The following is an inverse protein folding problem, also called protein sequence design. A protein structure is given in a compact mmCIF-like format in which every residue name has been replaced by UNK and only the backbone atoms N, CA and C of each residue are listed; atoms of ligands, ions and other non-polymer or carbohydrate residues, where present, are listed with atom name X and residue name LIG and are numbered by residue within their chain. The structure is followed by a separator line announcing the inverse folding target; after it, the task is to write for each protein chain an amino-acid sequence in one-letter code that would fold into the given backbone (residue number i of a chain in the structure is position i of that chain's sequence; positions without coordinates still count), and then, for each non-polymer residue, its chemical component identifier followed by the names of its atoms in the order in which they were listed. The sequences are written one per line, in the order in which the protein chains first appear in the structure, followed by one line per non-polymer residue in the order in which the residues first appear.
data_IF_949347264169
#
_entry.id   IF_949347264169
#
_cell.length_a   1.000
_cell.length_b   1.000
_cell.length_c   1.000
_cell.angle_alpha   90.00
_cell.angle_beta   90.00
_cell.angle_gamma   90.00
#
_symmetry.space_group_name_H-M   'P 1'
#
loop_
_entity.id
_entity.type
_entity.pdbx_description
1 polymer ?
#
# COMPACT_ATOMS: atom_id res chain seq x y z
N UNK A 1 13.55 14.82 10.35
CA UNK A 1 12.57 13.38 9.65
C UNK A 1 11.98 14.70 8.99
N UNK A 2 11.75 13.81 7.56
CA UNK A 2 10.65 14.47 6.46
C UNK A 2 8.84 13.65 6.70
N UNK A 3 8.05 13.97 6.65
CA UNK A 3 6.48 13.58 7.22
C UNK A 3 5.97 13.98 5.99
N UNK A 4 5.08 12.89 5.17
CA UNK A 4 4.59 13.50 3.70
C UNK A 4 3.19 13.08 4.37
N UNK A 5 2.21 13.91 4.02
CA UNK A 5 0.25 14.05 4.28
C UNK A 5 -0.06 13.70 3.38
N UNK A 6 -0.87 12.71 2.64
CA UNK A 6 -1.23 12.36 1.04
C UNK A 6 -3.14 12.67 1.76
N UNK A 7 -3.48 13.65 1.51
CA UNK A 7 -5.13 13.29 1.12
C UNK A 7 -5.83 13.13 -0.20
N UNK A 8 -6.35 12.00 0.17
CA UNK A 8 -7.19 11.29 -1.14
C UNK A 8 -8.64 11.93 -1.29
N UNK A 9 -9.48 13.06 -0.24
CA UNK A 9 -10.11 14.00 -0.43
C UNK A 9 -10.34 14.99 -1.50
N UNK A 10 -11.00 15.98 -1.23
CA UNK A 10 -10.87 17.13 -1.98
C UNK A 10 -10.70 18.10 -1.21
N UNK A 11 -11.00 19.16 -1.35
CA UNK A 11 -10.51 21.00 -1.02
C UNK A 11 -10.99 20.87 0.36
N UNK A 12 -10.58 21.13 1.98
CA UNK A 12 -11.22 20.72 2.87
C UNK A 12 -12.41 20.41 3.19
N UNK A 13 -11.98 18.69 2.37
CA UNK A 13 -12.81 17.98 2.88
C UNK A 13 -12.28 17.19 4.49
N UNK A 14 -13.53 16.46 5.14
CA UNK A 14 -13.04 15.63 6.31
C UNK A 14 -11.92 14.97 6.14
N UNK A 15 -11.37 14.38 5.36
CA UNK A 15 -10.12 13.47 5.29
C UNK A 15 -8.79 14.91 5.18
N UNK A 16 -9.10 15.75 4.69
CA UNK A 16 -8.15 16.62 4.02
C UNK A 16 -7.74 17.21 5.47
N UNK A 17 -8.46 17.36 6.31
CA UNK A 17 -8.46 18.48 7.65
C UNK A 17 -7.55 17.60 8.77
N UNK A 18 -8.29 16.09 8.57
CA UNK A 18 -7.54 15.42 9.62
C UNK A 18 -5.73 14.92 9.27
N UNK A 19 -6.17 14.65 8.25
CA UNK A 19 -4.27 15.11 7.68
C UNK A 19 -3.35 15.89 8.01
N UNK A 20 -4.60 17.15 7.78
CA UNK A 20 -3.40 18.19 7.98
C UNK A 20 -3.39 18.66 9.86
N UNK A 21 -4.46 17.92 10.56
CA UNK A 21 -4.06 17.82 12.32
C UNK A 21 -3.42 16.79 12.16
N UNK A 22 -3.08 15.84 11.64
CA UNK A 22 -1.90 15.17 12.21
C UNK A 22 -0.91 15.61 11.32
N UNK A 23 -0.20 16.30 10.68
CA UNK A 23 0.62 16.96 10.22
C UNK A 23 1.23 17.86 10.87
N UNK A 24 0.27 18.79 11.53
CA UNK A 24 0.37 19.28 12.78
C UNK A 24 0.88 18.92 14.00
N UNK A 25 0.74 17.49 14.41
CA UNK A 25 0.47 17.07 15.39
C UNK A 25 2.50 16.44 15.27
N UNK A 26 2.84 16.02 13.77
CA UNK A 26 4.21 15.53 13.36
C UNK A 26 5.35 16.76 13.91
N UNK A 27 4.76 17.91 13.15
CA UNK A 27 5.35 19.54 12.99
C UNK A 27 5.82 19.70 14.44
N UNK A 28 4.74 19.67 15.88
CA UNK A 28 4.78 19.46 16.63
C UNK A 28 6.03 18.48 17.60
N UNK A 29 5.95 17.15 17.05
CA UNK A 29 7.04 16.41 17.49
C UNK A 29 8.58 16.92 16.68
N UNK A 30 8.84 17.76 15.98
CA UNK A 30 10.03 18.20 15.37
C UNK A 30 9.98 18.14 14.01
N UNK A 31 9.42 17.32 13.08
CA UNK A 31 9.03 17.06 11.52
C UNK A 31 8.85 17.98 11.28
N UNK A 32 9.79 18.11 9.68
CA UNK A 32 9.41 18.68 8.67
C UNK A 32 8.18 17.94 7.89
N UNK A 33 7.51 18.83 7.43
CA UNK A 33 6.07 18.53 6.98
C UNK A 33 5.69 18.94 6.08
N UNK A 34 5.02 18.16 4.80
CA UNK A 34 4.70 18.38 3.60
C UNK A 34 3.29 17.95 3.19
N UNK A 35 2.44 18.69 2.14
CA UNK A 35 1.09 18.15 2.00
C UNK A 35 0.47 18.21 0.73
N UNK A 36 0.23 16.49 -0.03
CA UNK A 36 -0.04 17.01 -1.21
C UNK A 36 -1.45 16.09 -1.27
N UNK A 37 -2.65 17.22 -1.82
CA UNK A 37 -4.02 17.04 -2.24
C UNK A 37 -3.84 16.04 -3.36
N UNK A 38 -4.17 14.25 -3.17
CA UNK A 38 -4.24 13.60 -5.45
C UNK A 38 -5.44 13.77 -5.55
N UNK A 39 -6.28 14.31 -5.51
CA UNK A 39 -7.27 15.84 -6.55
C UNK A 39 -6.64 15.83 -7.14
N UNK A 40 -6.05 17.27 -7.05
CA UNK A 40 -4.98 18.15 -8.06
C UNK A 40 -4.19 17.56 -8.15
N UNK A 41 -4.17 16.42 -8.43
CA UNK A 41 -2.58 15.81 -9.87
C UNK A 41 -3.77 14.53 -10.38
N UNK A 42 -2.72 14.75 -11.71
CA UNK A 42 -3.42 13.67 -13.13
C UNK A 42 -2.80 12.49 -12.81
N UNK A 43 -2.95 11.34 -12.65
CA UNK A 43 -2.23 10.39 -12.61
C UNK A 43 -2.89 9.47 -13.54
N UNK A 44 -2.93 8.64 -14.65
CA UNK A 44 -3.36 7.72 -15.56
C UNK A 44 -3.43 6.32 -14.92
N UNK A 45 -3.79 5.40 -15.04
CA UNK A 45 -4.34 4.06 -14.78
C UNK A 45 -3.13 3.58 -14.92
N UNK A 46 -2.45 2.60 -14.38
CA UNK A 46 -1.71 1.63 -14.77
C UNK A 46 -2.23 0.88 -15.73
N UNK A 47 -0.95 0.21 -17.33
CA UNK A 47 -1.50 -0.20 -18.23
C UNK A 47 -1.65 -1.88 -18.19
N UNK A 48 -1.21 -2.50 -16.83
CA UNK A 48 -0.32 -3.78 -16.58
C UNK A 48 0.81 -4.30 -18.03
N UNK A 49 1.91 -3.19 -18.24
CA UNK A 49 2.67 -3.61 -19.37
C UNK A 49 3.92 -3.74 -18.68
N UNK A 50 4.18 -4.42 -17.46
CA UNK A 50 4.93 -5.10 -17.05
C UNK A 50 6.61 -4.34 -17.27
N UNK A 51 6.74 -3.31 -17.59
CA UNK A 51 7.95 -2.44 -18.02
C UNK A 51 9.01 -2.38 -16.68
N UNK A 52 8.63 -2.02 -15.53
CA UNK A 52 9.18 -1.93 -14.86
C UNK A 52 9.35 -2.95 -13.96
N UNK A 53 8.79 -3.77 -14.44
CA UNK A 53 8.85 -5.61 -13.54
C UNK A 53 10.61 -6.12 -14.47
N UNK A 54 10.23 -6.10 -15.60
CA UNK A 54 11.16 -6.24 -16.45
C UNK A 54 12.80 -5.68 -16.74
N UNK A 55 12.33 -3.98 -16.39
CA UNK A 55 13.69 -3.72 -15.99
C UNK A 55 14.28 -3.73 -14.69
N UNK A 56 13.47 -3.91 -13.83
CA UNK A 56 14.23 -4.53 -12.38
C UNK A 56 14.44 -6.14 -12.55
N UNK A 57 14.22 -6.84 -13.08
CA UNK A 57 14.98 -8.67 -13.17
C UNK A 57 15.22 -9.16 -14.07
N UNK A 58 15.60 -8.47 -15.44
CA UNK A 58 16.33 -8.74 -16.62
C UNK A 58 17.54 -7.64 -16.41
N UNK A 59 17.37 -6.49 -16.51
CA UNK A 59 18.61 -5.17 -16.26
C UNK A 59 18.95 -4.75 -14.78
N UNK A 60 18.57 -5.05 -13.81
CA UNK A 60 18.64 -4.60 -12.46
C UNK A 60 18.60 -3.30 -12.51
N UNK A 61 17.84 -2.77 -13.68
CA UNK A 61 17.28 -1.31 -13.87
C UNK A 61 16.49 -0.55 -12.75
N UNK A 62 15.99 0.85 -12.49
CA UNK A 62 15.74 1.35 -11.12
C UNK A 62 14.00 1.09 -11.33
N UNK A 63 13.54 0.14 -12.37
CA UNK A 63 12.15 -0.16 -12.33
C UNK A 63 10.84 1.03 -12.89
N UNK A 64 11.38 2.29 -13.73
CA UNK A 64 11.08 3.41 -13.46
C UNK A 64 9.45 3.30 -14.69
N UNK A 65 8.24 3.56 -14.09
CA UNK A 65 7.31 3.65 -15.17
C UNK A 65 7.07 3.98 -16.43
N UNK A 66 7.20 3.54 -17.48
CA UNK A 66 7.52 4.08 -19.05
C UNK A 66 6.30 5.17 -19.43
N UNK A 67 5.01 5.84 -18.89
CA UNK A 67 4.20 6.44 -18.36
C UNK A 67 4.73 7.68 -17.49
N UNK A 68 4.87 8.88 -18.64
CA UNK A 68 5.73 10.28 -18.39
C UNK A 68 5.05 11.30 -18.27
N UNK A 69 3.62 11.75 -19.03
CA UNK A 69 2.42 12.53 -19.34
C UNK A 69 1.71 12.67 -18.73
N UNK A 70 2.13 12.42 -16.99
CA UNK A 70 1.21 12.78 -16.05
C UNK A 70 2.12 13.28 -14.40
N UNK A 71 1.43 13.24 -13.75
CA UNK A 71 1.97 13.73 -12.38
C UNK A 71 2.55 12.34 -11.45
N UNK A 72 2.93 11.32 -11.82
CA UNK A 72 2.96 9.98 -11.33
C UNK A 72 4.48 10.43 -10.63
N UNK A 73 5.59 11.09 -11.51
CA UNK A 73 6.94 11.24 -11.19
C UNK A 73 7.00 12.05 -10.24
N UNK A 74 6.03 13.46 -9.76
CA UNK A 74 6.05 14.11 -8.76
C UNK A 74 6.17 13.75 -7.79
N UNK A 75 4.91 12.91 -7.40
CA UNK A 75 4.18 12.10 -5.91
C UNK A 75 5.03 10.94 -5.56
N UNK A 76 5.07 9.95 -6.87
CA UNK A 76 6.62 9.67 -6.39
C UNK A 76 7.74 9.72 -5.60
N UNK A 77 8.21 10.99 -6.45
CA UNK A 77 9.52 11.42 -5.99
C UNK A 77 9.10 12.33 -4.22
N UNK A 78 7.53 12.45 -4.14
CA UNK A 78 7.65 12.95 -2.33
C UNK A 78 7.74 12.06 -1.80
N UNK A 79 6.77 10.89 -2.46
CA UNK A 79 7.24 9.27 -1.36
C UNK A 79 8.10 9.23 -0.66
N UNK A 80 9.13 8.97 -2.52
CA UNK A 80 10.79 8.51 -2.09
C UNK A 80 11.48 9.10 -0.94
N UNK A 81 10.47 10.73 -1.27
CA UNK A 81 12.00 11.79 0.15
C UNK A 81 11.22 11.64 1.46
N UNK A 82 10.03 11.13 1.57
CA UNK A 82 9.67 11.08 3.12
C UNK A 82 10.25 9.94 3.80
N UNK A 83 10.55 10.29 4.98
CA UNK A 83 10.78 8.85 6.47
C UNK A 83 9.18 8.69 6.50
N UNK A 84 8.20 9.59 6.81
CA UNK A 84 6.91 9.15 7.34
C UNK A 84 5.60 9.57 6.31
N UNK A 85 4.50 8.82 6.74
CA UNK A 85 3.72 9.07 5.80
C UNK A 85 2.20 9.01 6.68
N UNK A 86 1.44 10.20 6.20
CA UNK A 86 0.20 10.35 6.70
C UNK A 86 -1.05 10.37 5.57
N UNK A 87 -1.52 9.16 5.50
CA UNK A 87 -2.16 8.83 4.33
C UNK A 87 -3.54 8.53 4.86
N UNK A 88 -4.40 9.62 4.25
CA UNK A 88 -6.15 9.86 4.38
C UNK A 88 -6.98 9.41 3.40
N UNK A 89 -8.08 8.63 3.32
CA UNK A 89 -8.98 8.83 2.21
C UNK A 89 -10.24 9.11 2.68
N UNK A 90 -10.95 8.90 1.86
CA UNK A 90 -12.69 9.33 2.19
C UNK A 90 -13.25 7.92 1.82
N UNK A 91 -14.03 7.42 2.20
CA UNK A 91 -14.95 6.28 2.02
C UNK A 91 -16.08 6.10 0.90
N UNK A 92 -15.82 6.03 0.28
CA UNK A 92 -17.01 5.56 -0.85
C UNK A 92 -17.00 3.64 -1.68
N UNK A 93 -18.24 3.82 -1.25
CA UNK A 93 -18.59 2.62 -1.41
C UNK A 93 -18.08 1.34 -0.54
N UNK A 94 -17.58 1.33 0.63
CA UNK A 94 -16.95 0.70 1.58
C UNK A 94 -15.44 0.51 1.88
N UNK A 95 -14.86 1.16 0.86
CA UNK A 95 -13.52 1.64 0.61
C UNK A 95 -12.90 2.51 0.40
N UNK A 96 -11.67 2.94 0.05
CA UNK A 96 -11.10 4.19 0.04
C UNK A 96 -11.69 4.49 -1.82
N UNK A 97 -10.77 5.66 -1.85
CA UNK A 97 -11.48 6.51 -3.35
C UNK A 97 -10.69 5.26 -3.98
N UNK A 98 -11.71 5.29 -5.64
CA UNK A 98 -10.78 4.69 -6.42
C UNK A 98 -9.75 5.68 -6.93
N UNK A 99 -9.47 6.52 -6.36
CA UNK A 99 -8.24 7.42 -6.88
C UNK A 99 -6.77 6.93 -6.46
N UNK A 100 -6.79 6.31 -4.72
CA UNK A 100 -5.89 6.13 -4.34
C UNK A 100 -5.55 4.61 -5.09
N UNK A 101 -6.38 3.58 -5.42
CA UNK A 101 -5.68 2.49 -6.39
C UNK A 101 -5.45 2.88 -7.58
N UNK A 102 -5.38 3.66 -7.91
CA UNK A 102 -4.75 4.16 -9.70
C UNK A 102 -3.44 4.78 -9.31
N UNK A 103 -3.00 5.43 -7.97
CA UNK A 103 -1.68 5.45 -7.52
C UNK A 103 -1.26 4.29 -6.93
N UNK A 104 -1.64 3.44 -6.44
CA UNK A 104 -1.29 2.13 -6.04
C UNK A 104 -0.80 1.28 -6.75
N UNK A 105 -2.03 1.07 -8.01
CA UNK A 105 -1.31 -0.01 -8.95
C UNK A 105 -0.32 0.79 -9.53
N UNK A 106 0.36 1.87 -9.79
CA UNK A 106 1.34 2.26 -10.49
C UNK A 106 2.43 2.62 -9.72
N UNK A 107 2.65 2.04 -8.61
CA UNK A 107 3.48 1.81 -7.27
C UNK A 107 3.75 0.62 -7.40
N UNK A 108 2.69 -0.06 -7.07
CA UNK A 108 2.75 -1.61 -6.62
C UNK A 108 4.14 -2.26 -7.20
N UNK A 109 4.37 -2.52 -8.48
CA UNK A 109 5.45 -3.49 -8.62
C UNK A 109 6.54 -2.33 -9.23
N UNK A 110 7.14 -1.94 -9.59
CA UNK A 110 8.14 -0.58 -8.92
C UNK A 110 8.66 -0.26 -7.87
N UNK A 111 7.94 -0.44 -7.18
CA UNK A 111 8.38 -0.33 -5.66
C UNK A 111 8.19 -1.52 -4.83
N UNK A 112 8.15 -2.31 -4.89
CA UNK A 112 8.31 -3.89 -4.19
C UNK A 112 9.95 -3.90 -3.71
N UNK A 113 10.10 -3.80 -2.25
CA UNK A 113 11.62 -3.73 -1.72
C UNK A 113 12.01 -4.91 -2.14
N UNK A 114 11.46 -6.11 -2.23
CA UNK A 114 12.16 -7.36 -2.59
C UNK A 114 12.59 -7.46 -3.96
N UNK A 115 11.67 -6.78 -4.93
CA UNK A 115 12.03 -6.54 -6.28
C UNK A 115 13.32 -5.78 -6.51
N UNK A 116 13.05 -4.80 -5.64
CA UNK A 116 14.38 -3.78 -5.83
C UNK A 116 15.64 -4.43 -5.49
N UNK A 117 15.76 -4.84 -4.31
CA UNK A 117 16.67 -5.88 -3.68
C UNK A 117 17.39 -6.80 -4.74
N UNK A 118 16.20 -7.40 -5.31
CA UNK A 118 16.88 -8.47 -6.62
C UNK A 118 17.34 -8.06 -7.47
N UNK A 119 17.21 -6.52 -8.00
CA UNK A 119 17.63 -5.76 -9.05
C UNK A 119 19.43 -5.67 -8.48
N UNK A 120 19.33 -4.84 -7.29
CA UNK A 120 20.44 -4.77 -7.20
C UNK A 120 21.46 -5.90 -6.74
N UNK A 121 21.15 -6.87 -6.52
CA UNK A 121 22.06 -7.92 -6.30
C UNK A 121 22.47 -8.60 -7.91
N UNK A 122 21.04 -8.20 -8.75
CA UNK A 122 21.55 -8.63 -10.14
C UNK A 122 22.70 -7.83 -10.61
N UNK A 123 22.69 -6.39 -10.12
CA UNK A 123 23.91 -5.70 -10.75
C UNK A 123 25.35 -6.49 -10.31
N UNK A 124 25.24 -6.56 -8.68
CA UNK A 124 25.96 -7.27 -8.37
C UNK A 124 26.80 -8.33 -8.93
N UNK A 125 26.02 -9.33 -8.96
CA UNK A 125 26.17 -10.71 -9.37
C UNK A 125 26.84 -10.32 -11.24
N UNK A 126 26.36 -9.33 -11.82
CA UNK A 126 26.64 -9.29 -13.59
C UNK A 126 27.77 -8.14 -13.45
N UNK A 127 28.79 -7.56 -12.72
CA UNK A 127 29.51 -6.48 -12.36
C UNK A 127 28.79 -5.50 -13.39
N UNK A 128 27.24 -5.19 -13.00
CA UNK A 128 27.10 -3.85 -13.87
C UNK A 128 27.37 -2.03 -13.38
N UNK A 129 28.19 -1.68 -13.70
CA UNK A 129 28.56 -0.25 -12.61
C UNK A 129 28.26 0.78 -13.45
N UNK A 130 27.24 0.49 -14.65
CA UNK A 130 26.79 1.79 -15.36
C UNK A 130 25.59 1.53 -15.31
N UNK A 131 25.08 2.95 -16.16
CA UNK A 131 23.27 3.36 -16.15
C UNK A 131 22.93 3.51 -14.24
N UNK A 132 21.82 3.60 -14.58
CA UNK A 132 20.90 4.31 -12.92
C UNK A 132 20.37 2.31 -12.59
N UNK A 133 20.58 1.82 -11.37
CA UNK A 133 19.94 0.58 -10.34
C UNK A 133 19.02 1.31 -9.28
N UNK A 134 17.96 -0.08 -8.64
CA UNK A 134 17.10 0.59 -8.24
C UNK A 134 17.45 2.02 -6.73
N UNK A 135 16.22 2.73 -6.73
CA UNK A 135 16.60 3.87 -5.83
C UNK A 135 17.27 4.26 -4.37
N UNK A 136 18.33 4.17 -3.89
CA UNK A 136 18.58 3.27 -2.30
C UNK A 136 17.75 4.25 -1.50
N UNK A 137 16.84 5.54 -1.78
CA UNK A 137 16.12 5.82 -0.58
C UNK A 137 14.99 4.76 -0.55
N UNK A 138 14.95 3.84 -1.54
CA UNK A 138 13.77 2.74 -1.53
C UNK A 138 14.06 1.80 0.00
N UNK A 139 15.47 1.79 0.59
CA UNK A 139 15.64 0.90 1.39
C UNK A 139 15.35 1.23 2.77
N UNK A 140 15.42 2.31 2.58
CA UNK A 140 15.16 3.29 3.87
C UNK A 140 14.01 2.79 5.08
N UNK A 141 13.91 2.51 6.40
CA UNK A 141 12.29 2.21 7.33
C UNK A 141 11.72 3.70 6.76
N UNK A 142 10.38 3.10 6.97
CA UNK A 142 9.43 4.15 6.84
C UNK A 142 8.38 3.91 8.09
N UNK A 143 7.68 4.55 8.03
CA UNK A 143 6.38 4.57 9.13
C UNK A 143 5.23 5.25 8.06
N UNK A 144 3.99 5.04 8.94
CA UNK A 144 2.72 5.48 8.32
C UNK A 144 1.59 5.50 9.22
N UNK A 145 1.14 6.32 9.62
CA UNK A 145 -0.63 6.36 10.19
C UNK A 145 -1.36 6.69 8.94
N UNK A 146 -2.28 5.83 9.26
CA UNK A 146 -3.98 5.70 8.07
C UNK A 146 -5.04 5.95 8.35
N UNK A 147 -5.50 6.91 7.71
CA UNK A 147 -7.03 7.89 8.41
C UNK A 147 -8.36 7.31 7.28
N UNK A 148 -9.31 7.12 7.49
CA UNK A 148 -10.27 6.54 6.76
C UNK A 148 -11.59 7.67 7.21
N UNK A 149 -12.31 7.90 6.58
CA UNK A 149 -13.04 9.18 6.52
C UNK A 149 -14.30 8.68 5.95
N UNK A 150 -15.63 8.60 7.11
CA UNK A 150 -16.98 8.27 6.47
C UNK A 150 -18.46 8.57 6.53
N UNK A 151 -19.33 8.63 5.98
CA UNK A 151 -20.63 9.40 6.60
C UNK A 151 -21.21 8.36 7.09
N UNK A 152 -20.84 6.86 7.30
CA UNK A 152 -22.03 5.77 7.89
C UNK A 152 -21.10 4.42 8.40
N UNK A 153 -21.34 3.51 8.71
CA UNK A 153 -20.69 2.66 9.06
C UNK A 153 -20.45 1.61 8.02
N UNK A 154 -20.46 1.72 6.60
CA UNK A 154 -20.10 1.58 5.33
C UNK A 154 -18.70 1.32 5.18
N UNK A 155 -17.89 0.84 5.79
CA UNK A 155 -16.28 1.08 6.61
C UNK A 155 -15.67 -0.27 5.99
N UNK A 156 -16.07 -1.47 6.33
CA UNK A 156 -15.43 -2.86 6.43
C UNK A 156 -14.10 -2.68 5.49
N UNK A 157 -14.28 -2.43 4.65
CA UNK A 157 -12.99 -2.36 3.54
C UNK A 157 -12.18 -1.48 3.12
N UNK A 158 -12.26 -0.07 4.49
CA UNK A 158 -11.20 1.22 4.18
C UNK A 158 -9.97 0.67 4.61
N UNK A 159 -10.44 0.98 5.79
CA UNK A 159 -8.77 0.64 6.46
C UNK A 159 -8.14 -0.80 5.83
N UNK A 160 -8.34 -1.90 5.88
CA UNK A 160 -8.02 -3.00 4.85
C UNK A 160 -7.12 -2.52 3.56
N UNK A 161 -7.66 -2.19 2.99
CA UNK A 161 -7.55 -1.45 1.76
C UNK A 161 -6.56 -0.32 1.32
N UNK A 162 -6.81 0.72 2.76
CA UNK A 162 -5.70 2.00 2.74
C UNK A 162 -4.42 1.28 3.12
N UNK A 163 -4.26 0.17 3.70
CA UNK A 163 -3.06 -0.20 4.31
C UNK A 163 -2.40 -1.10 3.47
N UNK A 164 -3.17 -1.32 1.68
CA UNK A 164 -2.09 -1.72 0.77
C UNK A 164 -1.73 -1.35 0.53
N UNK A 165 -1.66 0.21 0.53
CA UNK A 165 -0.66 1.28 -0.50
C UNK A 165 0.90 0.82 0.71
N UNK A 166 0.55 0.63 1.54
CA UNK A 166 2.04 0.88 1.95
C UNK A 166 2.64 -0.75 1.94
N UNK A 167 2.20 -1.56 1.51
CA UNK A 167 2.86 -2.94 1.12
C UNK A 167 4.21 -2.78 0.74
N UNK A 168 4.34 -2.44 -0.81
CA UNK A 168 5.11 -2.45 -1.62
C UNK A 168 6.38 -1.92 -1.29
N UNK A 169 6.23 -1.23 -0.93
CA UNK A 169 7.84 -0.51 0.07
C UNK A 169 7.80 -0.63 1.48
N UNK A 170 7.16 -1.80 2.10
CA UNK A 170 7.37 -2.48 3.56
C UNK A 170 7.33 -1.19 4.75
N UNK A 171 6.42 0.21 4.30
CA UNK A 171 6.53 0.78 5.13
C UNK A 171 5.41 0.30 6.73
N UNK A 172 5.84 0.42 8.02
CA UNK A 172 5.54 -0.07 8.69
C UNK A 172 4.59 0.99 9.63
N UNK A 173 2.98 0.58 9.36
CA UNK A 173 1.51 0.91 10.05
C UNK A 173 1.61 0.69 11.36
N UNK A 174 2.18 2.01 12.01
CA UNK A 174 2.25 2.24 13.43
C UNK A 174 0.48 2.90 14.13
N UNK A 175 -0.65 3.17 13.24
CA UNK A 175 -1.51 3.70 13.42
C UNK A 175 -2.56 3.80 12.32
N UNK A 176 -3.39 3.64 12.98
CA UNK A 176 -4.60 2.91 11.88
C UNK A 176 -6.07 3.85 12.20
N UNK A 177 -7.06 5.02 11.90
CA UNK A 177 -7.90 6.16 12.71
C UNK A 177 -8.92 5.94 11.55
N UNK A 178 -10.24 5.73 12.18
CA UNK A 178 -11.42 5.42 11.13
C UNK A 178 -12.35 6.72 12.01
N UNK A 179 -12.78 7.38 11.10
CA UNK A 179 -13.74 8.49 11.49
C UNK A 179 -15.36 7.98 11.07
N UNK A 180 -16.28 7.69 11.44
CA UNK A 180 -17.63 7.61 11.36
C UNK A 180 -18.22 8.71 11.13
N UNK A 181 -19.62 8.51 11.00
CA UNK A 181 -20.55 9.57 10.77
C UNK A 181 -20.07 11.01 10.69
N UNK A 182 -19.65 11.69 9.54
CA UNK A 182 -19.35 12.70 8.79
C UNK A 182 -19.28 12.74 7.71
N UNK A 183 -20.30 13.37 7.27
CA UNK A 183 -21.20 13.21 6.04
C UNK A 183 -20.77 14.92 5.29
N UNK A 184 -21.42 16.04 6.07
CA UNK A 184 -21.01 17.33 5.16
C UNK A 184 -19.45 17.21 5.32
N UNK A 185 -19.01 18.29 4.04
CA UNK A 185 -17.39 18.87 3.84
C UNK A 185 -16.95 19.23 5.33
N UNK A 186 -16.09 19.13 5.62
CA UNK A 186 -15.23 20.63 6.37
C UNK A 186 -15.84 19.80 8.04
N UNK A 187 -16.99 19.44 8.17
CA UNK A 187 -18.25 19.45 9.33
C UNK A 187 -17.28 18.35 10.54
N UNK A 188 -15.78 17.88 10.15
CA UNK A 188 -15.11 17.56 11.18
C UNK A 188 -14.78 17.84 11.81
N UNK A 189 -14.46 19.50 11.92
CA UNK A 189 -14.16 20.46 12.50
C UNK A 189 -14.93 20.68 14.46
N UNK A 190 -16.37 20.41 13.85
CA UNK A 190 -16.82 20.43 15.08
C UNK A 190 -17.09 18.90 16.06
N UNK A 191 -15.63 18.14 15.49
CA UNK A 191 -15.56 16.55 16.12
C UNK A 191 -13.99 16.64 16.94
N UNK A 192 -14.01 17.47 18.03
CA UNK A 192 -12.89 17.72 18.92
C UNK A 192 -11.69 16.61 19.04
N UNK A 193 -12.49 15.68 19.57
CA UNK A 193 -12.00 14.12 19.83
C UNK A 193 -11.31 14.20 18.51
N UNK A 194 -12.20 13.76 17.83
CA UNK A 194 -11.32 13.04 16.13
C UNK A 194 -10.35 14.35 15.59
N UNK A 195 -10.37 15.11 15.88
CA UNK A 195 -9.40 16.33 15.81
C UNK A 195 -7.73 15.97 16.60
N UNK A 196 -7.92 16.32 18.49
CA UNK A 196 -7.16 15.38 18.54
C UNK A 196 -6.38 14.08 18.52
N UNK A 197 -7.62 13.65 18.34
CA UNK A 197 -7.19 11.62 17.93
C UNK A 197 -6.42 12.06 16.46
N UNK A 198 -6.23 12.52 15.76
CA UNK A 198 -5.26 12.95 14.37
C UNK A 198 -3.99 13.53 15.05
N UNK A 199 -3.83 14.59 15.72
CA UNK A 199 -2.98 15.45 15.79
C UNK A 199 -1.74 14.19 17.16
N UNK A 200 -2.72 13.91 17.58
CA UNK A 200 -2.06 12.39 18.60
C UNK A 200 -1.74 11.22 17.54
N UNK A 201 -2.10 11.17 16.26
CA UNK A 201 -1.46 10.15 15.40
C UNK A 201 -0.21 10.68 14.63
N UNK A 202 -0.02 11.76 14.03
CA UNK A 202 0.50 12.82 13.47
C UNK A 202 2.24 12.72 14.31
N UNK A 203 2.10 13.34 16.09
CA UNK A 203 2.85 12.99 16.72
C UNK A 203 3.70 11.66 17.02
N UNK A 204 2.89 10.69 17.06
CA UNK A 204 3.53 9.23 17.40
C UNK A 204 4.44 8.55 16.28
N UNK A 205 3.68 9.26 14.69
CA UNK A 205 4.79 9.06 13.64
C UNK A 205 6.28 9.56 13.57
N UNK A 206 6.42 10.57 14.16
CA UNK A 206 7.65 11.36 13.99
C UNK A 206 8.40 10.64 15.63
N UNK A 207 7.52 10.99 16.35
CA UNK A 207 8.25 9.78 17.81
C UNK A 207 8.65 8.47 17.27
N UNK A 208 7.98 7.64 16.82
CA UNK A 208 8.38 6.50 16.04
C UNK A 208 9.37 6.17 15.09
N UNK A 209 9.83 7.94 14.25
CA UNK A 209 10.62 7.58 13.21
C UNK A 209 12.20 8.18 14.27
N UNK A 210 12.13 8.64 15.38
CA UNK A 210 13.08 8.95 16.09
C UNK A 210 13.71 7.45 16.64
N UNK A 211 13.25 6.50 16.93
CA UNK A 211 13.54 5.48 17.38
C UNK A 211 14.06 4.47 16.46
N UNK A 212 14.48 3.34 16.85
CA UNK A 212 14.76 2.05 16.05
C UNK A 212 12.69 1.15 15.66
N UNK A 213 12.77 0.96 14.57
CA UNK A 213 11.67 0.74 14.33
C UNK A 213 11.43 -0.82 14.97
N UNK A 214 12.44 -1.35 15.68
CA UNK A 214 11.58 -2.78 16.39
C UNK A 214 10.73 -2.40 17.73
N UNK A 215 11.01 -1.20 17.80
CA UNK A 215 10.26 -0.16 19.22
C UNK A 215 9.27 0.19 18.45
N UNK A 216 8.89 0.07 17.82
CA UNK A 216 7.48 0.99 16.86
C UNK A 216 6.13 0.21 17.82
N UNK A 217 5.35 0.98 18.50
CA UNK A 217 4.08 0.31 19.30
C UNK A 217 2.82 0.70 17.78
N UNK A 218 1.94 -0.25 17.83
CA UNK A 218 0.74 0.28 17.53
C UNK A 218 -0.20 0.49 18.40
N UNK A 219 -0.70 2.10 17.62
CA UNK A 219 -1.39 2.46 18.89
C UNK A 219 -3.30 2.79 18.12
N UNK A 220 -3.19 1.95 16.97
CA UNK A 220 -4.52 1.73 16.01
C UNK A 220 -5.59 1.26 16.36
N UNK A 221 -7.07 1.52 15.54
CA UNK A 221 -8.05 0.75 15.78
C UNK A 221 -7.23 -0.73 15.64
N UNK A 222 -8.03 -1.61 17.05
CA UNK A 222 -7.80 -2.65 17.12
C UNK A 222 -8.17 -4.00 16.11
N UNK A 223 -7.02 -4.65 15.55
CA UNK A 223 -7.72 -5.72 14.57
C UNK A 223 -7.34 -7.16 15.23
N UNK A 224 -8.20 -8.20 14.44
CA UNK A 224 -7.75 -9.26 14.94
C UNK A 224 -5.92 -10.37 14.36
N UNK A 225 -5.85 -9.56 13.43
CA UNK A 225 -4.66 -10.14 12.93
C UNK A 225 -3.37 -9.57 13.93
N UNK A 226 -2.67 -10.24 14.41
CA UNK A 226 -1.48 -10.30 14.94
C UNK A 226 -0.17 -9.48 14.66
N UNK A 227 -0.47 -9.53 13.59
CA UNK A 227 0.97 -8.82 12.14
C UNK A 227 0.55 -7.56 12.20
N UNK A 228 -0.63 -7.19 11.24
CA UNK A 228 -0.96 -6.55 10.94
C UNK A 228 -2.43 -5.73 10.76
N UNK A 229 -2.47 -5.87 12.12
CA UNK A 229 -3.74 -5.69 13.07
C UNK A 229 -5.24 -4.99 11.83
N UNK A 230 -5.25 -5.97 10.73
CA UNK A 230 -6.40 -6.22 10.01
C UNK A 230 -7.89 -6.97 10.81
N UNK A 231 -8.85 -6.52 10.61
CA UNK A 231 -9.97 -7.19 10.87
C UNK A 231 -10.80 -8.00 9.94
N UNK A 232 -9.98 -7.85 8.70
CA UNK A 232 -10.41 -8.51 7.47
C UNK A 232 -9.62 -9.81 7.21
N UNK A 233 -10.19 -11.19 7.65
CA UNK A 233 -9.86 -12.74 7.58
C UNK A 233 -10.64 -13.37 6.62
N UNK A 234 -10.09 -13.67 5.32
CA UNK A 234 -10.74 -14.61 4.71
C UNK A 234 -10.95 -16.29 4.91
N UNK A 235 -11.70 -16.64 5.25
CA UNK A 235 -12.04 -18.03 5.86
C UNK A 235 -12.29 -18.89 4.66
N UNK A 236 -11.36 -20.15 5.01
CA UNK A 236 -10.83 -21.48 3.60
C UNK A 236 -11.69 -22.59 4.33
N UNK A 237 -12.40 -22.83 3.06
CA UNK A 237 -13.28 -24.43 2.67
C UNK A 237 -12.46 -25.20 2.18
N UNK A 238 -11.37 -25.07 1.63
CA UNK A 238 -10.83 -26.19 0.46
C UNK A 238 -9.70 -26.65 1.42
N UNK A 239 -9.16 -27.87 0.96
CA UNK A 239 -8.15 -28.51 1.51
C UNK A 239 -6.99 -28.29 1.65
N UNK A 240 -6.77 -26.83 2.41
CA UNK A 240 -5.15 -26.24 2.36
C UNK A 240 -5.09 -26.56 4.01
N UNK A 241 -4.18 -26.65 4.27
CA UNK A 241 -3.32 -27.12 5.82
C UNK A 241 -3.89 -25.70 6.44
N UNK A 242 -4.92 -24.80 6.21
CA UNK A 242 -5.02 -23.55 7.29
C UNK A 242 -6.31 -23.37 6.99
N UNK A 243 -7.35 -22.66 7.36
CA UNK A 243 -8.79 -22.56 7.91
C UNK A 243 -8.93 -21.15 7.14
N UNK A 244 -7.97 -20.59 7.54
CA UNK A 244 -8.01 -18.39 7.60
C UNK A 244 -6.75 -18.21 6.81
N UNK A 245 -6.96 -17.25 6.61
CA UNK A 245 -5.92 -16.06 5.69
C UNK A 245 -5.85 -14.58 6.18
N UNK A 246 -4.93 -13.58 6.68
CA UNK A 246 -4.80 -12.34 6.28
C UNK A 246 -5.30 -11.86 5.55
N UNK A 247 -6.58 -10.94 5.23
CA UNK A 247 -6.89 -10.62 3.70
C UNK A 247 -5.55 -9.59 2.99
N UNK A 248 -5.25 -9.29 4.02
CA UNK A 248 -4.30 -8.02 3.89
C UNK A 248 -2.68 -8.39 4.26
N UNK A 249 -2.34 -8.88 4.93
CA UNK A 249 -1.10 -9.52 4.77
C UNK A 249 -0.51 -10.64 4.70
N UNK A 250 -1.67 -11.55 3.88
CA UNK A 250 -1.38 -12.77 3.75
C UNK A 250 -0.90 -13.74 4.18
N UNK A 251 -0.27 -13.71 6.11
CA UNK A 251 -0.50 -14.71 7.12
C UNK A 251 -1.52 -15.29 6.83
N UNK A 252 -1.29 -16.90 7.49
CA UNK A 252 -2.19 -18.20 7.46
C UNK A 252 -2.58 -18.45 8.85
N UNK A 253 -3.53 -19.41 9.40
CA UNK A 253 -3.47 -19.34 10.71
C UNK A 253 -4.91 -19.80 10.95
N UNK A 254 -5.67 -20.28 12.44
CA UNK A 254 -6.62 -20.25 12.53
C UNK A 254 -7.29 -19.73 13.23
N UNK A 255 -8.82 -19.66 13.05
CA UNK A 255 -9.75 -18.69 13.98
C UNK A 255 -10.18 -19.42 14.73
N UNK A 256 -10.36 -18.99 16.19
CA UNK A 256 -10.82 -19.52 17.22
C UNK A 256 -12.29 -18.81 17.91
N UNK A 257 -13.28 -19.08 18.34
CA UNK A 257 -14.11 -18.64 18.95
C UNK A 257 -14.54 -18.77 20.34
N UNK A 258 -14.57 -18.03 21.27
CA UNK A 258 -14.25 -18.60 22.49
C UNK A 258 -15.03 -17.34 23.37
N UNK A 259 -16.42 -17.73 23.78
CA UNK A 259 -17.43 -16.67 24.77
C UNK A 259 -17.39 -15.65 23.50
N UNK A 260 -17.95 -15.35 22.42
CA UNK A 260 -17.97 -14.87 21.57
C UNK A 260 -17.29 -13.58 20.87
N UNK A 261 -15.98 -14.08 21.19
CA UNK A 261 -14.36 -13.34 20.88
C UNK A 261 -13.71 -14.02 19.95
N UNK A 262 -13.80 -13.75 19.26
CA UNK A 262 -12.79 -14.08 17.85
C UNK A 262 -11.22 -13.59 18.24
N UNK A 263 -10.51 -14.52 18.00
CA UNK A 263 -9.35 -14.81 18.17
C UNK A 263 -8.34 -15.36 17.06
N UNK A 264 -7.49 -14.95 15.95
CA UNK A 264 -6.86 -15.33 14.99
C UNK A 264 -5.15 -15.75 15.51
N UNK A 265 -5.04 -17.09 15.26
CA UNK A 265 -3.87 -17.44 15.64
C UNK A 265 -2.88 -18.24 15.21
N UNK A 266 -1.53 -17.80 14.63
CA UNK A 266 -0.64 -17.90 14.00
C UNK A 266 0.50 -18.70 14.34
N UNK A 267 1.43 -19.79 13.46
CA UNK A 267 2.05 -20.39 13.95
C UNK A 267 3.36 -19.95 13.87
N UNK A 268 4.41 -19.90 14.06
CA UNK A 268 5.46 -18.98 14.49
C UNK A 268 6.36 -19.24 12.86
N UNK A 269 5.97 -20.40 12.45
CA UNK A 269 6.50 -20.84 10.64
C UNK A 269 5.80 -19.74 9.71
N UNK A 270 4.78 -19.77 10.54
CA UNK A 270 3.65 -18.97 9.46
C UNK A 270 3.78 -17.11 9.26
N UNK A 271 4.53 -16.83 10.37
CA UNK A 271 4.69 -15.72 10.21
C UNK A 271 5.32 -15.09 8.95
N UNK A 272 6.26 -15.68 8.52
CA UNK A 272 7.21 -15.70 7.46
C UNK A 272 6.55 -15.62 6.01
N UNK A 273 4.95 -15.95 6.11
CA UNK A 273 4.41 -15.66 5.12
C UNK A 273 3.90 -14.20 4.23
N UNK A 274 3.75 -13.22 5.78
CA UNK A 274 3.49 -11.92 6.11
C UNK A 274 4.15 -11.27 4.73
N UNK A 275 3.41 -10.54 3.68
CA UNK A 275 3.63 -9.44 3.29
C UNK A 275 4.20 -8.58 3.75
N UNK A 276 4.04 -8.15 4.79
CA UNK A 276 4.16 -6.76 5.65
C UNK A 276 5.61 -7.55 6.22
N UNK A 277 6.45 -8.23 6.28
CA UNK A 277 7.69 -9.07 6.58
C UNK A 277 8.59 -8.82 4.88
N UNK A 278 9.62 -8.89 4.69
CA UNK A 278 10.82 -9.40 4.16
C UNK A 278 10.97 -10.77 3.44
N UNK A 279 10.47 -11.77 4.66
CA UNK A 279 10.47 -13.00 4.18
C UNK A 279 9.36 -13.26 3.25
N UNK A 280 8.60 -12.51 3.09
CA UNK A 280 6.88 -13.00 2.78
C UNK A 280 7.03 -12.89 1.59
N UNK A 281 7.41 -11.12 0.68
CA UNK A 281 7.65 -10.64 -0.16
C UNK A 281 8.69 -11.21 -0.78
N UNK A 282 9.83 -11.99 -0.54
CA UNK A 282 11.04 -12.37 -1.18
C UNK A 282 9.77 -13.74 -1.92
N UNK A 283 9.37 -14.92 -0.70
CA UNK A 283 8.26 -15.74 -0.98
C UNK A 283 7.44 -15.54 -2.11
N UNK A 284 6.73 -14.63 -2.40
CA UNK A 284 6.46 -13.89 -3.61
C UNK A 284 6.83 -13.77 -4.48
N UNK A 285 7.82 -13.15 -4.43
CA UNK A 285 8.70 -13.01 -5.67
C UNK A 285 9.04 -14.11 -6.36
N UNK A 286 9.34 -15.07 -5.69
CA UNK A 286 9.82 -16.54 -6.24
C UNK A 286 8.87 -16.97 -6.99
N UNK A 287 7.45 -16.54 -5.97
CA UNK A 287 6.36 -17.34 -6.46
C UNK A 287 6.57 -16.65 -8.07
N UNK A 288 6.29 -15.70 -8.61
CA UNK A 288 6.30 -14.72 -9.69
C UNK A 288 7.54 -15.62 -10.61
N UNK A 289 8.54 -15.54 -10.11
CA UNK A 289 9.73 -16.36 -11.12
C UNK A 289 9.52 -17.35 -11.25
N UNK A 290 8.62 -18.49 -10.67
CA UNK A 290 8.70 -20.00 -10.85
C UNK A 290 6.94 -20.00 -12.04
N UNK A 291 6.62 -18.92 -11.75
CA UNK A 291 5.46 -19.04 -13.02
C UNK A 291 6.03 -18.41 -14.18
N UNK A 292 6.81 -17.22 -14.14
CA UNK A 292 7.77 -16.79 -15.52
C UNK A 292 8.59 -18.00 -16.19
N UNK A 293 9.21 -18.92 -15.45
CA UNK A 293 9.92 -20.08 -15.79
C UNK A 293 9.06 -21.41 -15.69
N UNK A 294 7.68 -21.44 -15.86
CA UNK A 294 7.11 -22.31 -16.15
C UNK A 294 7.11 -22.61 -17.74
N UNK A 295 7.49 -23.30 -18.73
CA UNK A 295 7.59 -23.36 -20.14
C UNK A 295 6.30 -23.91 -20.16
N UNK A 296 5.42 -22.99 -21.12
CA UNK A 296 4.51 -23.26 -22.10
C UNK A 296 4.79 -24.08 -23.35
N UNK A 297 4.43 -25.10 -23.55
CA UNK A 297 5.01 -26.20 -24.78
C UNK A 297 3.77 -25.58 -25.78
N UNK A 298 2.64 -24.92 -25.66
CA UNK A 298 2.01 -24.44 -26.38
C UNK A 298 2.07 -23.19 -26.97
N UNK A 299 3.12 -22.14 -26.63
CA UNK A 299 3.24 -21.17 -26.23
C UNK A 299 3.22 -20.51 -28.18
N UNK A 300 4.09 -21.37 -29.02
CA UNK A 300 3.68 -21.57 -30.49
C UNK A 300 2.41 -20.89 -31.41
N UNK A 301 1.64 -21.89 -30.66
CA UNK A 301 -0.19 -21.49 -31.10
C UNK A 301 -0.84 -20.56 -29.92
N UNK A 302 -0.13 -19.77 -29.55
CA UNK A 302 -0.92 -18.04 -28.98
C UNK A 302 -1.04 -17.47 -30.24
N UNK A 303 -0.19 -16.90 -31.13
CA UNK A 303 -0.88 -15.81 -32.27
C UNK A 303 -2.25 -16.60 -32.94
N UNK A 304 -2.42 -17.93 -32.99
CA UNK A 304 -3.68 -18.48 -34.13
C UNK A 304 -4.44 -18.56 -32.99
N UNK A 305 -4.30 -18.67 -31.40
CA UNK A 305 -5.20 -19.04 -30.60
C UNK A 305 -6.32 -17.33 -30.11
N UNK A 306 -5.25 -16.48 -30.21
CA UNK A 306 -5.78 -15.43 -30.42
C UNK A 306 -6.61 -14.85 -31.30
N UNK A 307 -6.41 -15.28 -32.44
CA UNK A 307 -7.05 -14.65 -33.78
C UNK A 307 -8.57 -14.74 -33.52
N UNK A 308 -8.85 -15.70 -32.95
CA UNK A 308 -10.65 -15.50 -32.83
C UNK A 308 -11.02 -14.70 -31.69
N UNK A 309 -10.51 -14.15 -31.07
CA UNK A 309 -10.32 -13.17 -30.00
C UNK A 309 -10.00 -10.97 -30.26
N UNK A 310 -9.42 -11.80 -31.42
CA UNK A 310 -8.87 -10.00 -32.09
C UNK A 310 -10.19 -9.86 -33.09
N UNK A 311 -11.00 -10.87 -33.59
CA UNK A 311 -12.06 -10.67 -34.47
C UNK A 311 -13.31 -10.62 -33.83
N UNK A 312 -13.29 -10.59 -32.64
CA UNK A 312 -14.62 -11.44 -31.79
C UNK A 312 -15.11 -10.01 -31.16
N UNK A 313 -15.99 -9.15 -31.66
CA UNK A 313 -16.97 -8.09 -31.54
C UNK A 313 -15.78 -6.58 -31.34
N UNK A 314 -16.12 -5.50 -31.40
CA UNK A 314 -15.72 -4.42 -31.98
C UNK A 314 -15.76 -3.54 -30.53
N UNK A 315 -15.03 -2.71 -30.07
CA UNK A 315 -15.50 -2.28 -28.27
C UNK A 315 -16.27 -1.04 -28.60
N UNK A 316 -17.27 -0.48 -27.89
CA UNK A 316 -17.34 0.89 -28.34
C UNK A 316 -16.78 2.08 -27.85
N UNK A 317 -16.76 3.14 -28.49
CA UNK A 317 -16.29 4.36 -27.67
C UNK A 317 -17.05 5.52 -27.95
N UNK A 318 -16.55 6.32 -26.61
CA UNK A 318 -17.24 7.13 -27.08
C UNK A 318 -17.46 8.09 -28.03
N UNK A 319 -18.25 8.84 -29.09
CA UNK A 319 -17.81 9.61 -30.32
C UNK A 319 -17.34 11.03 -29.53
N UNK A 320 -16.55 11.33 -29.81
CA UNK A 320 -15.63 12.48 -29.58
C UNK A 320 -16.23 13.65 -30.72
#
# INVERSE_FOLDING_TARGET
MKILGISVGRKLSNTEILVKEALMGAEEAGAQVEFVRLHDLTIKPCTGCNACVIDLFEKGGPGKCIIKDDDFEFIDEKIMECDGLILGSPIYEKSPSGLLKILNDRMGPSHDIAFRMIARKIREEKGITTGQGPDERAFKPRTASLIAVGGSEWDNLALPLLHLFTLSMQINVVDKMLVNWVALPGAVVFKEDALERARKSGHHVADTLAKPISEAEYIGEPGICPICHSKLIEIRQDNHNYPAICGICGVRGTLNVVDNKVSFEIAEQDKAHSHVLLSGKFAHADELKQVSLQPNPHIHELPERLQKYRSYLSYSKPVR
#
